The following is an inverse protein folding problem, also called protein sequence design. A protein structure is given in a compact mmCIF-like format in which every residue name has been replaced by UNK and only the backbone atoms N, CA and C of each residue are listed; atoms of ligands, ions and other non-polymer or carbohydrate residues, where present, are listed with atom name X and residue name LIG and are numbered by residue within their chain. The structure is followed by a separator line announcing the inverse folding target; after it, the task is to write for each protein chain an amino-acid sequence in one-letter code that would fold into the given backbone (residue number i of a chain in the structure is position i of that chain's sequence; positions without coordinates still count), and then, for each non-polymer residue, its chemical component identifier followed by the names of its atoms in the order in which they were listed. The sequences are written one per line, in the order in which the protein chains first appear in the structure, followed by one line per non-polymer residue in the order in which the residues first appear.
data_IF_560655275591
#
_entry.id   IF_560655275591
#
_cell.length_a   1.000
_cell.length_b   1.000
_cell.length_c   1.000
_cell.angle_alpha   90.00
_cell.angle_beta   90.00
_cell.angle_gamma   90.00
#
_symmetry.space_group_name_H-M   'P 1'
#
loop_
_entity.id
_entity.type
_entity.pdbx_description
1 polymer ?
#
# COMPACT_ATOMS: atom_id res chain seq x y z
N UNK A 1 -15.17 -11.05 -0.80
CA UNK A 1 -14.44 -11.04 0.30
C UNK A 1 -12.78 -10.87 -0.31
N UNK A 2 -12.02 -9.99 -0.33
CA UNK A 2 -10.81 -10.43 -0.26
C UNK A 2 -10.58 -11.65 0.45
N UNK A 3 -9.62 -12.19 -0.48
CA UNK A 3 -8.89 -13.71 0.31
C UNK A 3 -7.63 -13.49 0.96
N UNK A 4 -7.08 -12.21 0.40
CA UNK A 4 -5.68 -11.96 1.64
C UNK A 4 -5.17 -10.38 1.19
N UNK A 5 -5.15 -9.81 2.39
CA UNK A 5 -4.20 -8.75 2.29
C UNK A 5 -2.62 -8.73 2.89
N UNK A 6 -2.03 -8.69 1.95
CA UNK A 6 -0.39 -8.77 2.86
C UNK A 6 0.24 -7.81 2.56
N UNK A 7 1.48 -7.61 3.69
CA UNK A 7 2.15 -6.80 3.98
C UNK A 7 3.04 -7.35 4.23
N UNK A 8 4.65 -7.25 3.38
CA UNK A 8 5.55 -7.58 3.68
C UNK A 8 6.79 -6.17 3.49
N UNK A 9 7.90 -6.35 4.18
CA UNK A 9 9.56 -5.36 4.34
C UNK A 9 10.47 -6.29 4.44
N UNK A 10 11.24 -5.92 3.06
CA UNK A 10 12.60 -6.99 3.03
C UNK A 10 13.43 -5.99 3.35
N UNK A 11 14.72 -6.33 4.27
CA UNK A 11 15.86 -5.26 4.23
C UNK A 11 17.18 -6.36 3.69
N UNK A 12 17.75 -5.14 2.94
CA UNK A 12 18.67 -5.43 2.11
C UNK A 12 19.92 -4.31 2.53
N UNK A 13 21.08 -4.82 3.24
CA UNK A 13 21.78 -3.99 3.36
C UNK A 13 23.24 -4.23 1.94
N UNK A 14 23.56 -3.28 1.52
CA UNK A 14 24.45 -3.20 0.44
C UNK A 14 25.57 -1.89 0.71
N UNK A 15 26.63 -1.91 -0.41
CA UNK A 15 27.75 -0.94 -0.41
C UNK A 15 26.92 0.56 -0.26
N UNK A 16 25.86 0.28 -0.63
CA UNK A 16 25.42 2.28 -0.85
C UNK A 16 24.20 2.13 0.45
N UNK A 17 24.23 1.12 1.38
CA UNK A 17 23.48 1.60 2.71
C UNK A 17 22.55 0.58 2.97
N UNK A 18 21.65 0.52 3.69
CA UNK A 18 20.32 0.42 3.72
C UNK A 18 19.40 0.53 3.14
N UNK A 19 18.51 -0.49 2.41
CA UNK A 19 17.54 -0.61 1.22
C UNK A 19 16.39 -1.35 1.94
N UNK A 20 15.14 -0.65 2.19
CA UNK A 20 13.88 -1.33 2.75
C UNK A 20 12.91 -1.08 1.50
N UNK A 21 12.87 -2.80 1.39
CA UNK A 21 11.78 -2.80 -0.02
C UNK A 21 10.45 -3.26 1.28
N UNK A 22 9.48 -2.18 0.91
CA UNK A 22 7.55 -2.31 1.21
C UNK A 22 7.11 -3.10 -0.29
N UNK A 23 5.93 -3.84 0.18
CA UNK A 23 5.20 -4.27 -0.79
C UNK A 23 3.92 -4.76 0.37
N UNK A 24 2.32 -4.18 -0.14
CA UNK A 24 1.11 -4.45 -0.17
C UNK A 24 1.06 -4.95 -0.92
N UNK A 25 -0.14 -6.25 -0.37
CA UNK A 25 -0.52 -6.63 -1.67
C UNK A 25 -1.73 -7.63 -1.85
N UNK A 26 -2.82 -7.44 -2.51
CA UNK A 26 -3.99 -7.59 -2.67
C UNK A 26 -4.06 -8.31 -3.76
N UNK A 27 -4.88 -9.87 -3.34
CA UNK A 27 -4.94 -11.27 -4.41
C UNK A 27 -6.67 -10.56 -4.35
N UNK A 28 -6.58 -10.78 -6.07
CA UNK A 28 -8.00 -11.02 -6.63
C UNK A 28 -8.78 -11.75 -7.64
N UNK A 29 -9.70 -12.69 -6.93
CA UNK A 29 -9.72 -13.79 -7.64
C UNK A 29 -10.85 -14.21 -8.70
N UNK A 30 -10.56 -13.09 -9.67
CA UNK A 30 -11.23 -12.61 -11.06
C UNK A 30 -11.13 -11.75 -11.77
N UNK A 31 -10.64 -11.41 -12.81
CA UNK A 31 -10.57 -10.48 -13.73
C UNK A 31 -11.85 -9.32 -13.67
N UNK A 32 -11.11 -8.33 -12.74
CA UNK A 32 -12.54 -7.07 -12.69
C UNK A 32 -12.39 -6.04 -13.76
N UNK A 33 -12.89 -5.36 -14.23
CA UNK A 33 -12.61 -4.22 -14.91
C UNK A 33 -12.68 -3.17 -14.26
N UNK A 34 -13.47 -2.63 -13.08
CA UNK A 34 -13.22 -1.83 -12.49
C UNK A 34 -11.80 -1.58 -11.91
N UNK A 35 -11.17 -3.06 -11.80
CA UNK A 35 -10.00 -2.95 -10.68
C UNK A 35 -8.94 -2.50 -12.17
N UNK A 36 -9.14 -2.74 -13.30
CA UNK A 36 -7.70 -2.20 -14.21
C UNK A 36 -8.12 -1.01 -14.74
N UNK A 37 -9.11 -0.70 -14.36
CA UNK A 37 -9.43 0.89 -14.84
C UNK A 37 -9.07 1.57 -13.72
N UNK A 38 -8.91 1.63 -12.45
CA UNK A 38 -8.51 2.04 -11.47
C UNK A 38 -6.97 1.71 -11.48
N UNK A 39 -6.40 0.91 -12.08
CA UNK A 39 -4.37 0.69 -12.37
C UNK A 39 -4.37 1.99 -12.79
N UNK A 40 -4.83 1.20 -14.13
CA UNK A 40 -4.28 2.13 -15.33
C UNK A 40 -4.78 4.04 -15.07
N UNK A 41 -5.71 4.42 -14.45
CA UNK A 41 -5.71 5.34 -13.80
C UNK A 41 -4.54 6.31 -12.64
N UNK A 42 -4.12 5.20 -12.26
CA UNK A 42 -2.89 5.33 -11.05
C UNK A 42 -2.09 5.02 -10.56
N UNK A 43 -1.17 4.02 -11.63
CA UNK A 43 -0.36 3.25 -11.35
C UNK A 43 0.77 3.92 -11.08
N UNK A 44 0.84 5.27 -12.35
CA UNK A 44 1.73 6.41 -12.11
C UNK A 44 1.58 7.17 -10.90
N UNK A 45 1.37 7.19 -9.98
CA UNK A 45 1.29 8.16 -8.54
C UNK A 45 1.94 7.52 -7.78
N UNK A 46 2.80 7.92 -6.76
CA UNK A 46 3.31 7.73 -5.69
C UNK A 46 2.38 7.51 -4.09
N UNK A 47 2.24 6.69 -3.30
CA UNK A 47 1.51 6.48 -2.58
C UNK A 47 2.08 6.60 -1.37
N UNK A 48 1.65 7.22 -0.36
CA UNK A 48 1.98 7.31 1.42
C UNK A 48 0.69 6.64 1.44
N UNK A 49 1.23 5.61 2.86
CA UNK A 49 -0.29 4.04 2.79
C UNK A 49 -0.51 3.92 4.74
N UNK A 50 -1.36 4.50 4.63
CA UNK A 50 -1.52 3.62 6.60
C UNK A 50 -2.08 2.34 6.37
N UNK A 51 -1.51 1.88 7.13
CA UNK A 51 -2.31 0.50 7.28
C UNK A 51 -2.63 0.31 8.66
N UNK A 52 -3.55 -1.07 9.22
CA UNK A 52 -3.94 -1.37 10.71
C UNK A 52 -3.65 -2.71 10.42
N UNK A 53 -2.94 -3.54 11.27
CA UNK A 53 -3.36 -5.01 11.33
C UNK A 53 -4.42 -5.93 12.49
N UNK A 54 -4.31 -6.77 12.66
CA UNK A 54 -5.34 -7.14 13.41
C UNK A 54 -4.66 -7.21 14.77
N UNK A 55 -4.16 -6.39 15.40
CA UNK A 55 -3.94 -5.98 16.59
C UNK A 55 -4.43 -4.68 16.95
N UNK A 56 -4.90 -3.54 15.65
CA UNK A 56 -5.04 -2.67 15.52
C UNK A 56 -3.87 -1.26 15.88
N UNK A 57 -3.04 -2.13 15.37
CA UNK A 57 -1.66 -1.46 15.50
C UNK A 57 -1.32 -0.54 14.31
N UNK A 58 -1.36 0.74 14.16
CA UNK A 58 -1.25 1.63 12.64
C UNK A 58 0.26 1.63 12.20
N UNK A 59 0.24 1.58 11.31
CA UNK A 59 1.35 2.14 10.34
C UNK A 59 1.61 2.89 9.03
N UNK A 60 2.55 3.36 9.15
CA UNK A 60 2.74 4.42 8.16
C UNK A 60 3.93 3.78 6.92
N UNK A 61 3.79 4.30 5.86
CA UNK A 61 4.47 3.38 4.49
C UNK A 61 4.97 4.67 3.57
N UNK A 62 6.05 4.94 3.22
CA UNK A 62 6.36 5.74 2.48
C UNK A 62 6.18 7.26 2.88
N UNK A 63 6.83 8.20 2.31
CA UNK A 63 7.33 9.59 2.36
C UNK A 63 6.97 9.90 1.18
N UNK A 64 7.40 11.57 1.02
CA UNK A 64 7.04 12.67 0.42
C UNK A 64 7.69 12.51 -0.89
N UNK A 65 8.95 12.01 -0.27
CA UNK A 65 10.33 11.85 -1.38
C UNK A 65 9.94 10.36 -2.03
N UNK A 66 9.73 9.00 -1.59
CA UNK A 66 9.48 7.78 -1.76
C UNK A 66 8.37 7.32 -1.42
N UNK A 67 7.46 7.48 -1.94
CA UNK A 67 6.21 6.89 -1.77
C UNK A 67 5.94 5.18 -2.93
N UNK A 68 4.78 4.45 -2.01
CA UNK A 68 4.69 3.19 -2.73
C UNK A 68 4.48 3.80 -4.28
N UNK A 69 4.88 2.83 -4.90
CA UNK A 69 3.69 2.86 -6.70
C UNK A 69 2.33 1.31 -6.56
N UNK A 70 1.80 1.24 -7.68
CA UNK A 70 1.01 0.31 -7.91
C UNK A 70 1.91 -0.46 -9.08
N UNK A 71 1.53 -1.89 -8.97
CA UNK A 71 2.29 -2.90 -9.49
C UNK A 71 0.89 -3.87 -10.04
N UNK A 72 0.85 -3.97 -10.80
CA UNK A 72 -0.45 -5.30 -11.36
C UNK A 72 0.86 -6.42 -11.69
N UNK A 73 -0.07 -7.88 -11.16
CA UNK A 73 0.68 -8.93 -11.67
C UNK A 73 -0.59 -9.89 -11.66
N UNK A 74 -0.26 -10.84 -13.06
CA UNK A 74 -0.86 -12.07 -13.34
C UNK A 74 -0.28 -13.08 -12.59
N UNK A 75 -0.92 -14.19 -12.24
CA UNK A 75 -0.63 -15.60 -11.75
C UNK A 75 -1.57 -16.59 -12.49
N UNK A 76 -1.04 -17.47 -13.34
CA UNK A 76 -2.19 -18.46 -14.01
C UNK A 76 -1.42 -19.79 -13.46
N UNK A 77 -1.99 -20.39 -12.72
CA UNK A 77 -2.28 -21.47 -11.75
C UNK A 77 -3.11 -22.55 -11.79
N UNK A 78 -3.48 -23.27 -10.73
CA UNK A 78 -4.72 -24.24 -10.34
C UNK A 78 -6.05 -22.71 -10.53
N UNK A 79 -5.62 -21.64 -10.09
CA UNK A 79 -6.66 -20.80 -10.34
C UNK A 79 -5.93 -19.65 -11.12
N UNK A 80 -6.53 -18.59 -11.59
CA UNK A 80 -6.22 -17.48 -12.39
C UNK A 80 -6.53 -16.79 -11.42
N UNK A 81 -5.52 -16.04 -11.13
CA UNK A 81 -5.09 -15.10 -10.20
C UNK A 81 -4.64 -13.46 -10.82
N UNK A 82 -5.24 -12.52 -10.05
CA UNK A 82 -4.76 -11.10 -10.72
C UNK A 82 -4.19 -10.76 -9.27
N UNK A 83 -2.90 -9.71 -8.85
CA UNK A 83 -2.73 -8.81 -8.05
C UNK A 83 -2.32 -7.19 -7.84
N UNK A 84 -2.88 -6.85 -7.28
CA UNK A 84 -2.48 -5.81 -7.34
C UNK A 84 -1.65 -5.60 -5.84
N UNK A 85 -0.81 -4.88 -6.12
CA UNK A 85 0.53 -4.16 -5.06
C UNK A 85 1.09 -2.89 -5.03
N UNK A 86 0.94 -2.32 -4.07
CA UNK A 86 1.72 -1.33 -3.49
C UNK A 86 3.27 -1.28 -2.77
N UNK A 87 4.12 -1.15 -3.86
CA UNK A 87 5.36 -1.66 -3.42
C UNK A 87 5.86 -0.26 -3.37
N UNK A 88 7.66 -0.42 -3.07
CA UNK A 88 8.25 0.52 -3.21
C UNK A 88 9.94 0.27 -2.39
N UNK A 89 11.01 1.10 -2.57
CA UNK A 89 12.12 0.89 -2.15
C UNK A 89 12.14 2.21 -1.10
N UNK A 90 12.48 2.18 -0.18
CA UNK A 90 12.68 3.35 0.68
C UNK A 90 14.81 3.22 2.12
N UNK A 91 15.10 3.84 2.26
CA UNK A 91 15.63 4.03 3.57
C UNK A 91 15.44 3.94 4.76
N UNK A 92 13.69 4.23 4.80
CA UNK A 92 13.47 4.27 5.96
C UNK A 92 12.28 3.29 6.36
N UNK A 93 12.29 2.56 7.80
CA UNK A 93 10.79 1.39 7.60
C UNK A 93 9.44 1.81 7.58
N UNK A 94 8.81 0.93 7.52
CA UNK A 94 7.00 0.93 8.32
C UNK A 94 7.34 1.58 9.58
N UNK A 95 6.73 3.03 9.53
CA UNK A 95 6.77 3.55 10.80
C UNK A 95 5.43 3.31 12.00
N UNK A 96 5.53 2.72 13.28
CA UNK A 96 4.27 2.74 13.20
C UNK A 96 4.30 3.60 14.67
N UNK A 97 2.99 4.00 14.79
CA UNK A 97 1.96 5.00 14.57
C UNK A 97 1.39 4.67 16.33
N UNK A 98 2.40 5.56 17.21
CA UNK A 98 2.49 5.77 18.40
C UNK A 98 0.70 5.72 18.71
N UNK A 99 -0.11 5.11 19.63
CA UNK A 99 -1.29 5.66 19.36
C UNK A 99 -1.79 5.87 21.54
N UNK A 100 -2.33 6.55 21.62
CA UNK A 100 -2.65 6.71 22.95
C UNK A 100 -3.36 5.84 23.38
N UNK A 101 -3.14 5.14 24.80
CA UNK A 101 -4.10 4.44 25.53
C UNK A 101 -5.24 3.57 25.10
N UNK A 102 -5.68 3.92 24.05
CA UNK A 102 -7.47 3.85 23.26
C UNK A 102 -7.36 3.24 22.09
N UNK A 103 -5.92 3.17 21.67
CA UNK A 103 -5.70 2.48 20.21
C UNK A 103 -5.88 3.82 18.95
N UNK A 104 -5.47 3.85 18.48
CA UNK A 104 -5.77 4.76 17.13
C UNK A 104 -6.73 3.60 15.81
N UNK A 105 -7.74 3.45 15.71
CA UNK A 105 -8.94 2.55 14.65
C UNK A 105 -8.83 4.17 14.00
N UNK A 106 -8.21 3.62 12.88
CA UNK A 106 -8.15 4.25 11.20
C UNK A 106 -9.56 4.54 10.74
N UNK A 107 -10.40 3.63 10.93
CA UNK A 107 -11.83 4.23 10.78
C UNK A 107 -12.79 4.69 11.20
N UNK A 108 -12.20 4.84 12.68
CA UNK A 108 -13.10 6.21 13.65
C UNK A 108 -12.48 7.42 13.09
N UNK A 109 -11.09 7.39 12.94
CA UNK A 109 -10.62 8.84 12.71
C UNK A 109 -10.73 9.64 11.25
N UNK A 110 -10.73 8.20 9.87
CA UNK A 110 -11.01 8.97 8.57
C UNK A 110 -12.59 7.75 8.61
N UNK A 111 -13.98 8.46 8.92
CA UNK A 111 -15.17 7.45 9.33
C UNK A 111 -15.75 7.89 7.96
N UNK A 112 -15.21 8.75 7.14
CA UNK A 112 -15.53 9.26 5.38
C UNK A 112 -14.61 8.70 4.81
N UNK A 113 -13.73 7.57 4.83
CA UNK A 113 -12.74 7.18 3.83
C UNK A 113 -14.14 6.00 3.39
N UNK A 114 -14.75 6.37 2.64
CA UNK A 114 -14.74 6.01 1.09
C UNK A 114 -13.38 6.07 0.59
N UNK A 115 -12.90 4.88 0.19
CA UNK A 115 -11.52 4.64 -0.86
C UNK A 115 -11.53 6.07 -1.53
N UNK A 116 -10.53 7.55 -0.95
CA UNK A 116 -10.72 8.47 -1.66
C UNK A 116 -9.77 8.39 -2.56
N UNK A 117 -9.95 8.74 -3.67
CA UNK A 117 -9.07 8.37 -4.44
C UNK A 117 -7.91 9.70 -5.01
N UNK A 118 -8.67 11.12 -4.14
CA UNK A 118 -8.33 12.19 -4.11
C UNK A 118 -6.79 12.69 -3.21
N UNK A 119 -5.80 12.93 -3.93
CA UNK A 119 -4.45 13.34 -3.41
C UNK A 119 -4.27 14.08 -4.87
N UNK A 120 -4.20 15.44 -4.80
CA UNK A 120 -3.76 15.88 -5.70
C UNK A 120 -2.86 16.61 -5.42
N UNK A 121 -1.54 16.82 -5.82
CA UNK A 121 -0.32 17.50 -5.66
C UNK A 121 -0.37 18.44 -6.65
N UNK A 122 -1.10 19.16 -7.62
CA UNK A 122 -1.15 20.08 -8.54
C UNK A 122 -0.81 21.34 -7.50
N UNK A 123 0.70 21.66 -7.68
CA UNK A 123 1.72 22.38 -7.21
C UNK A 123 2.21 22.72 -8.74
N UNK A 124 1.17 23.96 -9.86
CA UNK A 124 2.01 24.15 -10.63
C UNK A 124 3.15 23.44 -11.83
N UNK A 125 2.19 22.89 -12.97
CA UNK A 125 2.97 22.44 -14.15
C UNK A 125 2.28 22.25 -15.53
#
# INVERSE_FOLDING_TARGET
PPLACSFSQTFERGDGGLIINSSIAFAIPASRLDIAAFFNTHYQKQWVCLLEDANRQAYILGNEERGLRMVMSQGIGSTNSHTISLSGKSTIPALILETSVQGLVLAEQFPDTDFSIDYSLDFNG
#
